data_IF_120645781009
#
_entry.id   IF_120645781009
#
_cell.length_a   1.000
_cell.length_b   1.000
_cell.length_c   1.000
_cell.angle_alpha   90.00
_cell.angle_beta   90.00
_cell.angle_gamma   90.00
#
_symmetry.space_group_name_H-M   'P 1'
#
loop_
_entity.id
_entity.type
_entity.pdbx_description
1 polymer ?
#
# COMPACT_ATOMS: atom_id res chain seq x y z
N UNK A 1 18.35 -19.75 11.07
CA UNK A 1 16.68 -19.19 11.45
C UNK A 1 15.67 -19.88 10.50
N UNK A 2 14.37 -20.18 11.15
CA UNK A 2 13.66 -20.89 10.70
C UNK A 2 12.30 -20.38 10.65
N UNK A 3 11.36 -20.66 9.53
CA UNK A 3 10.20 -20.11 9.39
C UNK A 3 9.24 -21.14 10.17
N UNK A 4 8.12 -20.13 11.19
CA UNK A 4 6.78 -20.95 11.71
C UNK A 4 5.98 -20.87 11.02
N UNK A 5 5.48 -19.74 10.53
CA UNK A 5 4.28 -19.40 9.83
C UNK A 5 4.57 -18.17 9.49
N UNK A 6 3.57 -17.85 8.39
CA UNK A 6 3.34 -16.26 7.77
C UNK A 6 1.93 -16.07 7.91
N UNK A 7 1.84 -14.86 8.02
CA UNK A 7 0.26 -14.04 7.98
C UNK A 7 -0.02 -13.65 6.63
N UNK A 8 -0.64 -13.48 5.93
CA UNK A 8 -1.07 -12.58 5.29
C UNK A 8 -1.58 -11.54 5.41
N UNK A 9 -1.74 -10.47 4.15
CA UNK A 9 -2.86 -8.70 4.86
C UNK A 9 -4.14 -9.16 5.27
N UNK A 10 -4.83 -10.07 4.21
CA UNK A 10 -5.94 -10.20 4.50
C UNK A 10 -6.51 -11.14 5.48
N UNK A 11 -5.49 -12.09 6.33
CA UNK A 11 -5.75 -12.38 7.41
C UNK A 11 -5.73 -11.34 9.44
N UNK A 12 -4.28 -10.77 8.74
CA UNK A 12 -3.83 -9.54 9.90
C UNK A 12 -5.20 -8.85 9.94
N UNK A 13 -5.78 -8.45 8.70
CA UNK A 13 -6.84 -7.51 8.68
C UNK A 13 -8.13 -8.03 9.33
N UNK A 14 -8.44 -9.39 9.54
CA UNK A 14 -9.63 -9.87 9.96
C UNK A 14 -9.16 -10.06 11.67
N UNK A 15 -8.05 -10.00 12.10
CA UNK A 15 -7.63 -9.92 13.49
C UNK A 15 -7.57 -8.54 13.78
N UNK A 16 -7.10 -7.99 13.30
CA UNK A 16 -7.62 -6.33 13.75
C UNK A 16 -8.77 -5.75 13.95
N UNK A 17 -9.52 -6.27 12.88
CA UNK A 17 -10.63 -5.96 12.89
C UNK A 17 -11.65 -6.76 13.96
N UNK A 18 -11.66 -7.71 14.10
CA UNK A 18 -11.91 -8.31 15.12
C UNK A 18 -11.19 -8.21 16.62
N UNK A 19 -10.56 -7.93 17.33
CA UNK A 19 -9.97 -7.27 18.16
C UNK A 19 -10.16 -5.84 18.45
N UNK A 20 -10.39 -5.07 17.30
CA UNK A 20 -11.12 -3.39 17.57
C UNK A 20 -12.50 -4.13 17.76
N UNK A 21 -13.56 -4.77 16.93
CA UNK A 21 -14.68 -4.95 17.53
C UNK A 21 -15.10 -5.76 18.73
N UNK A 22 -14.03 -6.41 19.67
CA UNK A 22 -14.66 -7.10 20.89
C UNK A 22 -14.01 -5.93 21.97
N UNK A 23 -12.66 -5.34 21.79
CA UNK A 23 -12.46 -4.39 22.31
C UNK A 23 -13.61 -2.99 22.35
N UNK A 24 -13.87 -2.83 21.33
CA UNK A 24 -15.35 -1.86 21.60
C UNK A 24 -16.68 -2.32 22.40
N UNK A 25 -16.63 -3.81 22.23
CA UNK A 25 -17.41 -4.62 23.24
C UNK A 25 -16.97 -4.23 24.52
N UNK A 26 -16.16 -4.51 24.96
CA UNK A 26 -15.85 -3.78 26.45
C UNK A 26 -15.43 -5.01 26.86
N UNK A 27 -15.30 -6.75 26.47
CA UNK A 27 -14.79 -7.64 26.31
C UNK A 27 -13.20 -7.56 27.22
N UNK A 28 -13.16 -8.42 28.04
CA UNK A 28 -12.07 -8.54 28.98
C UNK A 28 -10.52 -9.34 27.89
N UNK A 29 -9.37 -9.04 28.43
CA UNK A 29 -8.54 -9.85 27.35
C UNK A 29 -8.58 -11.05 27.40
N UNK A 30 -8.93 -12.15 27.99
CA UNK A 30 -9.36 -13.43 28.07
C UNK A 30 -10.46 -14.22 27.15
N UNK A 31 -11.58 -13.12 27.28
CA UNK A 31 -13.00 -13.47 26.14
C UNK A 31 -12.64 -12.76 24.63
N UNK A 32 -11.67 -11.91 24.96
CA UNK A 32 -11.04 -11.54 23.33
C UNK A 32 -10.19 -12.64 22.49
N UNK A 33 -9.24 -13.57 23.64
CA UNK A 33 -8.32 -14.23 23.29
C UNK A 33 -9.56 -15.52 22.63
N UNK A 34 -9.93 -15.83 23.40
CA UNK A 34 -11.26 -17.00 23.26
C UNK A 34 -11.93 -16.70 22.26
N UNK A 35 -12.81 -15.64 21.78
CA UNK A 35 -13.48 -15.32 20.97
C UNK A 35 -12.90 -14.99 19.61
N UNK A 36 -11.35 -14.72 19.47
CA UNK A 36 -11.12 -14.70 18.45
C UNK A 36 -10.48 -15.86 17.89
N UNK A 37 -10.37 -16.74 19.22
CA UNK A 37 -10.19 -18.53 18.21
C UNK A 37 -10.69 -18.54 17.88
N UNK A 38 -12.31 -18.70 18.54
CA UNK A 38 -13.49 -19.08 17.35
C UNK A 38 -13.22 -18.48 16.70
N UNK A 39 -13.68 -17.53 15.94
CA UNK A 39 -13.89 -16.94 15.00
C UNK A 39 -12.98 -16.69 13.92
N UNK A 40 -11.46 -16.93 14.16
CA UNK A 40 -10.47 -17.55 12.72
C UNK A 40 -9.91 -18.95 13.19
N UNK A 41 -10.48 -19.72 13.79
CA UNK A 41 -10.09 -21.09 13.90
C UNK A 41 -9.16 -21.24 14.18
N UNK A 42 -8.10 -20.55 14.90
CA UNK A 42 -6.70 -20.59 15.47
C UNK A 42 -7.06 -20.49 17.01
N UNK A 43 -5.64 -21.61 16.84
CA UNK A 43 -5.46 -22.28 18.48
C UNK A 43 -4.29 -22.12 19.20
N UNK A 44 -4.34 -21.66 20.70
CA UNK A 44 -2.45 -21.81 21.13
C UNK A 44 -1.35 -21.04 20.50
N UNK A 45 -0.81 -21.15 20.11
CA UNK A 45 0.93 -20.26 19.63
C UNK A 45 0.45 -20.03 18.59
N UNK A 46 -0.64 -20.67 17.41
CA UNK A 46 -0.49 -19.71 16.25
C UNK A 46 -1.42 -18.68 16.47
N UNK A 47 -2.32 -18.68 17.38
CA UNK A 47 -3.32 -17.48 17.62
C UNK A 47 -2.39 -16.43 18.23
N UNK A 48 -1.35 -16.84 19.06
CA UNK A 48 -0.66 -15.45 19.89
C UNK A 48 0.19 -14.99 18.67
N UNK A 49 0.74 -16.15 17.94
CA UNK A 49 1.28 -14.82 16.61
C UNK A 49 0.84 -14.42 15.91
N UNK A 50 -0.87 -14.96 14.98
CA UNK A 50 -1.06 -13.66 14.70
C UNK A 50 -1.85 -12.44 15.25
N UNK A 51 -2.06 -12.76 16.70
CA UNK A 51 -2.18 -11.57 17.34
C UNK A 51 -1.31 -11.00 17.67
N UNK A 52 0.25 -10.67 17.78
CA UNK A 52 1.34 -10.32 17.81
C UNK A 52 1.49 -9.18 16.23
N UNK A 53 1.65 -10.51 15.18
CA UNK A 53 1.74 -10.40 13.68
C UNK A 53 0.72 -9.19 13.64
N UNK A 54 -0.50 -9.21 14.11
CA UNK A 54 -1.43 -8.22 13.99
C UNK A 54 -0.98 -6.93 14.37
N UNK A 55 -0.51 -6.74 15.87
CA UNK A 55 -0.22 -5.74 16.17
C UNK A 55 1.11 -5.31 15.93
N UNK A 56 1.71 -5.97 15.35
CA UNK A 56 2.79 -5.30 14.22
C UNK A 56 3.37 -5.04 13.02
N UNK A 57 1.40 -5.00 12.29
CA UNK A 57 1.36 -4.84 11.30
C UNK A 57 0.30 -3.60 11.65
N UNK A 58 -0.03 -3.14 12.58
CA UNK A 58 -1.18 -2.24 12.76
C UNK A 58 -0.16 -0.32 12.72
N UNK A 59 -1.14 0.34 11.83
CA UNK A 59 -0.84 1.13 11.30
C UNK A 59 0.10 1.15 9.93
N UNK A 60 0.76 -0.10 9.18
CA UNK A 60 1.29 -0.06 8.69
C UNK A 60 0.67 -0.43 7.00
N UNK A 61 1.20 0.46 6.18
CA UNK A 61 0.40 0.90 4.60
C UNK A 61 1.42 -0.16 3.88
N UNK A 62 0.55 -0.92 2.93
CA UNK A 62 1.20 -1.75 2.34
C UNK A 62 1.48 -3.28 2.46
N UNK A 63 1.17 -3.42 3.59
CA UNK A 63 1.80 -4.53 4.21
C UNK A 63 1.12 -6.27 3.39
N UNK A 64 2.07 -6.74 2.63
CA UNK A 64 2.09 -8.02 2.14
C UNK A 64 1.94 -9.72 2.85
N UNK A 65 2.99 -9.59 4.08
CA UNK A 65 2.70 -10.31 4.63
C UNK A 65 3.13 -10.41 6.17
N UNK A 66 3.17 -10.89 7.17
CA UNK A 66 4.48 -11.22 8.16
C UNK A 66 4.95 -11.97 8.48
N UNK A 67 5.94 -12.22 8.60
CA UNK A 67 6.61 -14.11 8.58
C UNK A 67 7.18 -13.99 9.74
N UNK A 68 6.99 -15.17 10.83
CA UNK A 68 7.40 -15.45 12.65
C UNK A 68 8.91 -16.48 12.00
N UNK A 69 9.31 -16.40 12.57
CA UNK A 69 10.80 -17.02 12.71
C UNK A 69 11.45 -17.57 13.68
N UNK A 70 11.49 -18.49 14.38
CA UNK A 70 13.15 -18.62 15.55
C UNK A 70 14.03 -18.56 15.05
N UNK A 71 15.20 -17.63 15.75
CA UNK A 71 16.19 -17.78 15.41
C UNK A 71 17.24 -18.51 16.79
N UNK A 72 18.15 -19.43 16.48
CA UNK A 72 18.88 -20.34 17.29
C UNK A 72 19.88 -19.44 18.58
N UNK A 73 20.19 -19.94 19.63
CA UNK A 73 20.62 -18.82 20.50
C UNK A 73 22.53 -19.07 19.54
N UNK A 74 22.88 -17.96 19.45
CA UNK A 74 24.28 -17.58 18.95
C UNK A 74 24.05 -17.00 17.63
N UNK A 75 22.47 -17.03 16.84
CA UNK A 75 22.46 -16.26 15.53
C UNK A 75 21.76 -14.64 15.64
N UNK A 76 22.77 -14.10 15.21
CA UNK A 76 22.37 -12.82 15.16
C UNK A 76 20.92 -12.58 14.13
N UNK A 77 20.03 -11.83 14.74
CA UNK A 77 18.88 -11.69 13.63
C UNK A 77 19.37 -10.48 12.53
N UNK A 78 18.52 -10.86 11.30
CA UNK A 78 18.71 -9.89 9.99
C UNK A 78 18.00 -8.53 11.05
N UNK A 79 18.53 -7.16 10.45
CA UNK A 79 18.13 -6.11 11.48
C UNK A 79 16.80 -5.63 10.93
N UNK A 80 15.86 -6.44 10.09
CA UNK A 80 14.24 -6.14 9.57
C UNK A 80 13.77 -7.32 10.36
N UNK A 81 14.05 -8.45 11.33
CA UNK A 81 13.41 -9.03 12.13
C UNK A 81 12.95 -7.99 13.47
N UNK A 82 11.80 -8.35 13.90
CA UNK A 82 11.76 -7.42 15.32
C UNK A 82 11.19 -8.67 16.38
N UNK A 83 12.03 -8.43 17.35
CA UNK A 83 11.92 -9.34 18.72
C UNK A 83 10.51 -9.18 18.97
N UNK A 84 9.79 -9.98 19.37
CA UNK A 84 8.53 -10.45 20.29
C UNK A 84 8.66 -11.68 21.04
N UNK A 85 8.62 -11.61 22.57
CA UNK A 85 9.19 -12.80 23.35
C UNK A 85 9.74 -13.35 22.88
N UNK A 86 9.83 -14.71 22.40
CA UNK A 86 10.75 -15.85 21.64
C UNK A 86 10.82 -15.59 20.09
N UNK A 87 9.97 -15.20 19.62
CA UNK A 87 10.07 -15.22 18.28
C UNK A 87 10.32 -13.77 17.50
N UNK A 88 10.77 -14.01 16.83
CA UNK A 88 11.09 -12.95 15.56
C UNK A 88 9.62 -13.01 14.33
N UNK A 89 9.92 -11.46 13.90
CA UNK A 89 8.86 -10.79 13.13
C UNK A 89 9.17 -10.02 12.88
N UNK A 90 8.99 -10.42 10.57
CA UNK A 90 9.08 -9.53 9.60
C UNK A 90 8.23 -8.93 8.85
N UNK A 91 7.87 -7.65 9.24
CA UNK A 91 6.69 -7.23 8.63
C UNK A 91 6.99 -6.93 7.27
N UNK A 92 6.72 -7.67 5.95
CA UNK A 92 6.99 -7.58 4.31
C UNK A 92 5.67 -5.94 4.24
N UNK A 93 6.30 -5.27 3.74
CA UNK A 93 5.52 -4.47 2.72
C UNK A 93 5.74 -3.98 1.64
N UNK A 94 4.88 -4.19 0.92
CA UNK A 94 5.38 -3.42 -0.42
C UNK A 94 6.30 -2.36 -0.67
N UNK A 95 6.85 -2.32 -0.70
CA UNK A 95 7.57 -0.53 -0.76
C UNK A 95 6.88 -0.18 -2.11
N UNK A 96 6.24 1.00 -2.43
CA UNK A 96 6.02 1.59 -3.66
C UNK A 96 7.25 1.88 -4.62
N UNK A 97 7.37 1.24 -5.27
CA UNK A 97 8.57 1.64 -6.09
C UNK A 97 8.95 3.30 -6.72
N UNK A 98 9.63 3.92 -5.91
CA UNK A 98 10.44 5.45 -6.19
C UNK A 98 10.32 5.26 -7.25
N UNK A 99 9.49 5.88 -8.13
CA UNK A 99 9.98 6.82 -9.77
C UNK A 99 11.16 7.23 -9.53
N UNK A 100 12.32 6.10 -10.43
CA UNK A 100 13.78 6.86 -10.73
C UNK A 100 13.37 8.22 -11.00
N UNK A 101 13.79 9.21 -10.43
CA UNK A 101 13.71 10.10 -10.77
C UNK A 101 14.23 10.47 -12.10
N UNK A 102 13.90 10.78 -13.25
CA UNK A 102 14.41 11.05 -14.29
C UNK A 102 15.16 12.08 -14.38
N UNK A 103 16.46 11.39 -14.32
CA UNK A 103 17.42 13.20 -14.45
C UNK A 103 17.19 13.92 -15.29
N UNK A 104 16.67 15.09 -14.97
CA UNK A 104 16.50 16.23 -15.83
C UNK A 104 17.06 16.40 -16.98
N UNK A 105 16.66 17.10 -17.83
CA UNK A 105 17.96 16.44 -19.24
C UNK A 105 18.82 18.18 -19.20
N UNK A 106 20.15 17.03 -18.84
CA UNK A 106 21.17 17.94 -18.46
C UNK A 106 21.08 19.16 -19.97
N UNK A 107 21.49 20.60 -19.42
CA UNK A 107 21.22 21.55 -20.02
C UNK A 107 22.89 21.67 -21.04
N UNK A 108 22.90 20.95 -21.92
CA UNK A 108 24.02 20.91 -23.09
C UNK A 108 23.23 21.21 -24.38
N UNK A 109 22.91 22.67 -24.49
CA UNK A 109 22.26 23.02 -25.63
C UNK A 109 23.75 23.14 -26.64
N UNK A 110 23.81 22.72 -28.11
CA UNK A 110 24.68 22.99 -28.73
C UNK A 110 23.84 22.59 -30.09
N UNK A 111 22.49 22.64 -30.62
CA UNK A 111 22.28 22.40 -31.70
C UNK A 111 21.24 23.74 -32.27
N UNK A 112 21.53 24.28 -33.49
CA UNK A 112 21.02 25.27 -33.96
C UNK A 112 19.86 25.45 -34.28
N UNK A 113 19.16 26.48 -34.63
CA UNK A 113 17.76 26.97 -34.94
C UNK A 113 17.41 26.36 -36.38
N UNK A 114 16.40 25.16 -36.17
CA UNK A 114 15.80 24.78 -37.38
C UNK A 114 14.55 25.78 -37.04
N UNK A 115 14.43 26.77 -37.96
CA UNK A 115 13.22 27.61 -38.43
C UNK A 115 12.19 26.75 -39.29
N UNK A 116 11.31 26.19 -38.60
CA UNK A 116 10.51 25.59 -39.84
C UNK A 116 9.04 24.57 -39.14
N UNK A 117 7.78 25.24 -38.89
CA UNK A 117 6.60 24.26 -38.82
C UNK A 117 5.82 24.47 -37.73
N UNK A 118 5.05 25.45 -38.08
CA UNK A 118 4.02 25.87 -37.24
C UNK A 118 2.68 24.43 -37.09
N UNK A 119 2.39 23.96 -35.83
CA UNK A 119 1.49 23.20 -35.45
C UNK A 119 1.28 23.44 -34.08
N UNK A 120 0.00 23.80 -33.60
CA UNK A 120 -0.32 23.66 -32.66
C UNK A 120 -0.50 21.83 -31.34
N UNK A 121 0.81 21.58 -30.37
CA UNK A 121 0.95 20.63 -29.65
C UNK A 121 -0.04 21.46 -28.71
N UNK A 122 -1.37 20.92 -28.70
CA UNK A 122 -2.62 20.97 -27.82
C UNK A 122 -1.90 19.62 -26.55
N UNK A 123 -2.00 19.96 -25.22
CA UNK A 123 -1.88 18.47 -24.30
C UNK A 123 -2.66 17.44 -24.80
N UNK A 124 -1.55 16.99 -24.31
CA UNK A 124 -1.36 15.16 -24.17
C UNK A 124 -2.51 15.11 -23.08
N UNK A 125 -4.34 14.82 -24.18
CA UNK A 125 -5.24 14.25 -22.86
C UNK A 125 -4.71 12.49 -22.55
N UNK A 126 -4.90 12.80 -21.24
CA UNK A 126 -4.70 10.95 -20.25
C UNK A 126 -5.13 10.37 -20.97
N UNK A 127 -4.86 9.00 -21.19
CA UNK A 127 -5.59 8.12 -21.90
C UNK A 127 -6.97 7.24 -21.74
N UNK A 128 -7.44 8.04 -20.19
CA UNK A 128 -8.87 7.34 -19.59
C UNK A 128 -9.61 8.68 -20.02
N UNK A 129 -10.07 9.42 -21.00
CA UNK A 129 -10.92 10.45 -21.72
C UNK A 129 -10.76 11.55 -20.88
N UNK A 130 -11.17 12.51 -21.37
CA UNK A 130 -11.46 14.38 -21.90
C UNK A 130 -11.89 14.50 -19.86
N UNK A 131 -11.24 15.21 -19.31
CA UNK A 131 -12.13 15.79 -17.86
C UNK A 131 -13.53 16.28 -17.89
N UNK A 132 -14.77 16.23 -17.15
CA UNK A 132 -16.10 16.96 -17.59
C UNK A 132 -15.37 18.67 -17.87
N UNK A 133 -14.98 18.66 -17.22
CA UNK A 133 -14.24 20.17 -17.63
C UNK A 133 -14.00 20.38 -19.30
N UNK A 134 -13.08 19.81 -19.66
CA UNK A 134 -12.90 19.98 -21.09
C UNK A 134 -13.64 19.75 -22.02
N UNK A 135 -14.40 18.26 -21.77
CA UNK A 135 -16.06 18.39 -22.54
C UNK A 135 -17.20 20.11 -22.67
N UNK A 136 -17.12 20.30 -21.43
CA UNK A 136 -17.61 21.86 -21.04
C UNK A 136 -17.35 22.44 -21.76
N UNK A 137 -15.92 22.98 -22.22
CA UNK A 137 -15.39 23.69 -22.55
C UNK A 137 -15.24 23.67 -24.14
N UNK A 138 -15.48 22.42 -24.76
CA UNK A 138 -15.26 21.86 -26.27
C UNK A 138 -17.04 22.42 -26.51
N UNK A 139 -17.90 21.54 -25.40
CA UNK A 139 -19.38 22.22 -26.20
C UNK A 139 -19.12 23.69 -25.83
N UNK A 140 -19.45 24.34 -25.35
CA UNK A 140 -19.17 25.86 -25.52
C UNK A 140 -19.18 26.40 -26.60
N UNK A 141 -17.30 26.38 -26.55
CA UNK A 141 -16.96 26.51 -28.15
C UNK A 141 -17.52 26.21 -29.12
N UNK A 142 -18.06 24.93 -29.23
CA UNK A 142 -19.03 24.92 -30.64
C UNK A 142 -20.45 25.48 -30.28
N UNK A 143 -20.62 25.87 -29.23
CA UNK A 143 -22.14 26.67 -29.35
C UNK A 143 -21.70 28.06 -29.41
N UNK A 144 -20.15 28.78 -29.61
CA UNK A 144 -19.95 30.17 -29.54
C UNK A 144 -19.96 30.78 -31.29
N UNK A 145 -18.99 28.86 -31.79
CA UNK A 145 -18.89 29.01 -33.03
C UNK A 145 -20.06 28.78 -33.71
N UNK A 146 -21.37 28.11 -33.67
CA UNK A 146 -22.22 28.03 -34.20
C UNK A 146 -23.41 29.58 -34.20
N UNK A 147 -22.85 30.31 -33.62
CA UNK A 147 -23.65 31.38 -33.17
C UNK A 147 -22.99 32.13 -34.18
N UNK A 148 -21.71 32.74 -33.85
CA UNK A 148 -20.75 33.12 -34.87
C UNK A 148 -21.14 32.94 -36.29
N UNK A 149 -21.66 31.95 -37.09
CA UNK A 149 -22.05 31.92 -38.31
C UNK A 149 -23.89 31.98 -39.06
N UNK A 150 -24.74 33.05 -37.79
CA UNK A 150 -25.78 33.37 -38.22
C UNK A 150 -25.81 34.72 -38.74
#
# INVERSE_FOLDING_TARGET
MKSITEFPQSTLLKVLAAKSALTTEGKTPEEITTAMGESLKMEGDKLKFAMAAADLAAGKTAVRRVLVASIADGETPPAKYQKVEDNYYLVETLEPMKPKEVAAPSKFGRGGPRKGGQQGGGAKSSPWGASPEEIAAKKKASAAAAAAKK
#
